data_IF_430976396106
#
_entry.id   IF_430976396106
#
_cell.length_a   1.000
_cell.length_b   1.000
_cell.length_c   1.000
_cell.angle_alpha   90.00
_cell.angle_beta   90.00
_cell.angle_gamma   90.00
#
_symmetry.space_group_name_H-M   'P 1'
#
loop_
_entity.id
_entity.type
_entity.pdbx_description
1 polymer ?
#
# COMPACT_ATOMS: atom_id res chain seq x y z
N UNK A 1 25.82 9.84 -5.68
CA UNK A 1 24.91 10.59 -6.09
C UNK A 1 23.11 10.77 -5.73
N UNK A 2 22.75 10.98 -4.91
CA UNK A 2 21.41 11.16 -4.29
C UNK A 2 20.52 11.49 -5.43
N UNK A 3 19.71 10.47 -5.87
CA UNK A 3 18.67 10.88 -7.04
C UNK A 3 17.89 11.18 -6.35
N UNK A 4 17.54 13.18 -6.58
CA UNK A 4 16.44 13.79 -6.26
C UNK A 4 14.78 12.56 -6.96
N UNK A 5 14.04 11.86 -5.83
CA UNK A 5 12.96 11.27 -5.83
C UNK A 5 12.13 12.08 -5.51
N UNK A 6 11.11 12.10 -6.64
CA UNK A 6 9.68 13.59 -6.47
C UNK A 6 10.52 14.94 -6.78
N UNK A 7 9.48 15.88 -6.76
CA UNK A 7 9.70 17.52 -7.20
C UNK A 7 9.67 18.13 -5.79
N UNK A 8 8.95 17.67 -5.09
CA UNK A 8 8.72 18.12 -3.71
C UNK A 8 10.05 18.12 -2.47
N UNK A 9 11.36 18.09 -3.36
CA UNK A 9 12.23 18.80 -1.93
C UNK A 9 12.44 18.49 -0.50
N UNK A 10 11.21 18.19 -0.30
CA UNK A 10 10.83 17.79 1.18
C UNK A 10 11.93 16.28 1.61
N UNK A 11 12.15 16.77 3.35
CA UNK A 11 13.19 16.04 3.89
C UNK A 11 12.81 14.28 3.74
N UNK A 12 13.25 13.71 3.38
CA UNK A 12 13.03 12.43 3.53
C UNK A 12 12.16 11.69 4.56
N UNK A 13 11.01 11.49 4.49
CA UNK A 13 10.32 10.59 5.31
C UNK A 13 10.25 9.29 5.09
N UNK A 14 11.10 7.90 5.72
CA UNK A 14 10.56 6.81 5.68
C UNK A 14 9.46 6.28 6.02
N UNK A 15 8.19 6.99 6.29
CA UNK A 15 7.13 6.28 6.75
C UNK A 15 6.06 6.95 5.40
N UNK A 16 6.32 7.94 4.56
CA UNK A 16 6.11 8.36 3.21
C UNK A 16 5.56 7.15 2.16
N UNK A 17 4.65 6.93 1.68
CA UNK A 17 4.23 6.00 0.03
C UNK A 17 4.49 6.97 -0.63
N UNK A 18 5.41 6.26 -1.48
CA UNK A 18 5.58 6.63 -2.67
C UNK A 18 5.24 6.04 -4.00
N UNK A 19 5.00 6.57 -5.58
CA UNK A 19 4.80 5.68 -6.44
C UNK A 19 5.74 5.52 -7.32
N UNK A 20 5.73 4.49 -8.18
CA UNK A 20 6.69 4.20 -8.78
C UNK A 20 6.62 4.58 -10.74
N UNK A 21 6.97 5.72 -11.46
CA UNK A 21 6.30 6.02 -12.59
C UNK A 21 7.08 4.75 -13.41
N UNK A 22 6.18 3.72 -14.49
CA UNK A 22 6.74 3.43 -15.78
C UNK A 22 7.43 3.32 -16.81
N UNK A 23 6.86 5.11 -16.85
CA UNK A 23 7.79 5.57 -18.06
C UNK A 23 9.06 6.01 -17.89
N UNK A 24 9.33 7.18 -16.67
CA UNK A 24 10.52 7.46 -16.82
C UNK A 24 11.35 6.79 -15.31
N UNK A 25 10.59 5.95 -14.59
CA UNK A 25 11.71 5.49 -13.63
C UNK A 25 11.24 5.94 -12.52
N UNK A 26 10.88 6.81 -12.03
CA UNK A 26 11.59 7.63 -10.84
C UNK A 26 10.25 7.58 -9.86
N UNK A 27 10.32 7.96 -8.59
CA UNK A 27 9.44 7.85 -7.70
C UNK A 27 8.87 8.97 -7.13
N UNK A 28 7.29 8.99 -7.10
CA UNK A 28 6.63 10.78 -6.53
C UNK A 28 5.61 10.08 -5.68
N UNK A 29 5.97 11.27 -4.58
CA UNK A 29 4.46 10.82 -3.74
C UNK A 29 3.02 11.18 -4.74
N UNK A 30 2.52 10.44 -4.20
CA UNK A 30 0.97 10.54 -4.90
C UNK A 30 0.50 12.08 -4.96
N UNK A 31 0.65 12.66 -3.47
CA UNK A 31 0.38 14.34 -3.31
C UNK A 31 0.25 15.00 -4.28
N UNK A 32 2.10 14.94 -4.68
CA UNK A 32 3.02 15.85 -5.83
C UNK A 32 2.44 15.42 -7.28
N UNK A 33 1.94 14.16 -7.36
CA UNK A 33 0.82 14.16 -8.57
C UNK A 33 -0.24 14.42 -8.61
N UNK A 34 -0.78 14.93 -8.03
CA UNK A 34 -2.32 15.02 -7.52
C UNK A 34 -3.16 13.40 -7.51
N UNK A 35 -2.71 12.83 -7.02
CA UNK A 35 -3.16 11.73 -6.63
C UNK A 35 -3.27 11.26 -5.30
N UNK A 36 -4.79 10.69 -4.57
CA UNK A 36 -4.84 9.98 -3.52
C UNK A 36 -3.75 8.98 -3.24
N UNK A 37 -3.83 8.78 -1.75
CA UNK A 37 -3.04 7.20 -1.33
C UNK A 37 -3.79 6.23 -1.56
N UNK A 38 -4.95 6.19 -1.60
CA UNK A 38 -5.92 5.02 -2.28
C UNK A 38 -5.75 5.00 -3.56
N UNK A 39 -6.11 5.70 -4.41
CA UNK A 39 -5.70 5.72 -5.95
C UNK A 39 -5.01 5.01 -6.17
N UNK A 40 -3.52 5.57 -5.75
CA UNK A 40 -2.12 5.09 -6.24
C UNK A 40 -1.97 3.53 -5.24
N UNK A 41 -2.59 3.31 -4.25
CA UNK A 41 -2.83 1.88 -4.36
C UNK A 41 -3.87 1.13 -5.23
N UNK A 42 -4.66 1.61 -5.54
CA UNK A 42 -5.45 1.17 -6.32
C UNK A 42 -5.06 0.89 -8.09
N UNK A 43 -4.32 1.67 -8.23
CA UNK A 43 -3.43 2.22 -9.30
C UNK A 43 -2.33 1.29 -10.08
N UNK A 44 -2.41 0.38 -10.70
CA UNK A 44 -1.06 -0.40 -10.95
C UNK A 44 -1.15 -0.60 -12.56
N UNK A 45 -0.68 0.10 -13.45
CA UNK A 45 0.45 0.73 -13.26
C UNK A 45 0.63 2.34 -13.46
N UNK A 46 0.94 2.90 -12.23
CA UNK A 46 1.28 4.49 -12.37
C UNK A 46 2.43 4.89 -13.28
N UNK A 47 1.60 5.86 -13.84
CA UNK A 47 2.94 6.80 -15.07
C UNK A 47 2.52 8.90 -14.61
N UNK A 48 3.44 9.17 -14.35
CA UNK A 48 3.78 10.39 -14.03
C UNK A 48 2.86 11.47 -15.28
N UNK A 49 2.56 12.50 -15.03
CA UNK A 49 2.23 13.93 -15.60
C UNK A 49 3.00 13.69 -16.80
N UNK A 50 4.09 14.10 -16.75
CA UNK A 50 5.31 14.51 -17.69
C UNK A 50 5.54 12.98 -18.87
N UNK A 51 5.27 12.03 -18.57
CA UNK A 51 5.11 10.80 -19.39
C UNK A 51 3.92 10.31 -19.95
N UNK A 52 2.67 11.05 -19.59
CA UNK A 52 1.26 11.08 -19.68
C UNK A 52 1.13 11.87 -21.72
N UNK A 53 1.02 11.06 -22.41
CA UNK A 53 0.91 11.61 -23.84
C UNK A 53 0.29 13.10 -23.88
N UNK A 54 0.68 14.05 -24.24
CA UNK A 54 -0.13 15.54 -24.50
C UNK A 54 -1.07 15.38 -25.31
N UNK A 55 -1.93 14.26 -26.09
CA UNK A 55 -2.91 13.96 -27.25
C UNK A 55 -4.07 13.59 -26.68
N UNK A 56 -4.37 14.58 -25.72
CA UNK A 56 -5.74 14.13 -25.09
C UNK A 56 -6.06 15.64 -24.59
N UNK A 57 -6.59 16.12 -25.61
CA UNK A 57 -6.95 17.40 -25.73
C UNK A 57 -8.54 17.43 -25.59
N UNK A 58 -8.67 17.13 -24.73
CA UNK A 58 -10.38 16.85 -24.26
C UNK A 58 -10.18 16.50 -23.02
N UNK A 59 -11.11 17.68 -21.81
CA UNK A 59 -11.50 18.02 -20.65
C UNK A 59 -12.49 16.71 -20.48
N UNK A 60 -12.01 15.88 -19.45
CA UNK A 60 -12.81 14.83 -18.72
C UNK A 60 -11.61 14.09 -17.61
N UNK A 61 -12.41 14.46 -16.62
CA UNK A 61 -11.39 13.52 -15.59
C UNK A 61 -11.96 11.59 -16.11
N UNK A 62 -10.87 10.87 -16.55
CA UNK A 62 -10.55 10.11 -16.71
C UNK A 62 -9.38 9.53 -15.90
N UNK A 63 -8.78 9.08 -14.63
CA UNK A 63 -9.23 8.26 -14.06
C UNK A 63 -9.38 7.14 -15.42
N UNK A 64 -8.48 5.97 -15.85
CA UNK A 64 -8.47 5.28 -16.47
C UNK A 64 -8.76 3.90 -15.65
N UNK A 65 -9.87 3.88 -14.90
CA UNK A 65 -10.27 1.78 -15.00
C UNK A 65 -9.90 1.33 -16.72
N UNK A 66 -8.46 0.63 -16.28
CA UNK A 66 -8.58 0.01 -17.57
C UNK A 66 -9.86 -1.32 -17.33
N UNK A 67 -10.65 -1.13 -17.59
CA UNK A 67 -12.23 -2.23 -17.53
C UNK A 67 -11.43 -2.96 -19.23
N UNK A 68 -10.71 -4.01 -19.36
CA UNK A 68 -10.69 -4.94 -19.66
C UNK A 68 -12.25 -5.68 -19.20
N UNK A 69 -12.53 -6.79 -20.39
CA UNK A 69 -14.12 -7.54 -19.43
C UNK A 69 -13.69 -8.33 -18.51
N UNK A 70 -13.16 -8.18 -17.44
CA UNK A 70 -12.90 -9.55 -16.49
C UNK A 70 -13.85 -9.80 -15.84
N UNK A 71 -14.48 -10.84 -16.82
CA UNK A 71 -15.17 -11.84 -15.64
C UNK A 71 -14.35 -12.77 -15.03
N UNK A 72 -14.43 -12.60 -13.57
CA UNK A 72 -13.58 -13.61 -12.61
C UNK A 72 -13.15 -12.41 -11.29
N UNK A 73 -13.82 -12.93 -10.43
CA UNK A 73 -13.03 -13.13 -9.35
C UNK A 73 -11.87 -13.73 -9.14
N UNK A 74 -10.83 -12.35 -9.50
CA UNK A 74 -9.34 -12.62 -9.04
C UNK A 74 -8.78 -12.09 -8.22
N UNK A 75 -8.49 -12.88 -7.27
CA UNK A 75 -7.86 -12.34 -5.62
C UNK A 75 -6.01 -11.72 -6.56
N UNK A 76 -6.35 -10.39 -6.52
CA UNK A 76 -5.02 -9.64 -7.20
C UNK A 76 -3.73 -10.40 -6.13
N UNK A 77 -2.84 -11.59 -6.48
CA UNK A 77 -1.47 -12.27 -5.75
C UNK A 77 -0.76 -10.55 -4.99
N UNK A 78 -1.10 -11.22 -4.00
CA UNK A 78 -0.06 -10.47 -2.50
C UNK A 78 0.67 -10.15 -2.84
N UNK A 79 1.72 -8.81 -2.97
CA UNK A 79 3.17 -8.61 -3.10
C UNK A 79 3.98 -9.75 -2.09
N UNK A 80 4.71 -9.91 -2.67
CA UNK A 80 6.08 -10.78 -1.48
C UNK A 80 6.42 -10.57 -0.53
N UNK A 81 6.67 -9.02 -0.88
CA UNK A 81 6.74 -8.01 1.16
C UNK A 81 5.90 -7.97 1.55
N UNK A 82 4.54 -7.73 0.92
CA UNK A 82 3.26 -7.54 1.71
C UNK A 82 3.41 -9.19 2.47
N UNK A 83 3.19 -10.47 1.77
CA UNK A 83 3.39 -11.66 2.39
C UNK A 83 4.42 -11.64 3.26
N UNK A 84 5.73 -10.80 3.23
CA UNK A 84 6.18 -11.04 4.48
C UNK A 84 6.03 -11.00 5.72
N UNK A 85 5.06 -9.21 5.62
CA UNK A 85 4.58 -8.47 6.71
C UNK A 85 3.01 -9.40 7.23
N UNK A 86 2.16 -10.10 6.20
CA UNK A 86 1.40 -10.55 6.80
C UNK A 86 1.90 -11.81 7.62
N UNK A 87 3.33 -12.89 7.32
CA UNK A 87 3.10 -14.05 7.85
C UNK A 87 4.00 -13.26 9.68
N UNK A 88 4.75 -12.25 9.49
CA UNK A 88 5.07 -11.74 10.72
C UNK A 88 3.73 -11.09 11.73
N UNK A 89 2.99 -10.21 10.74
CA UNK A 89 1.81 -10.09 12.00
C UNK A 89 1.03 -11.46 11.91
N UNK A 90 0.90 -12.52 11.91
CA UNK A 90 0.03 -13.67 12.30
C UNK A 90 0.97 -14.46 13.16
N UNK A 91 2.46 -14.24 13.57
CA UNK A 91 3.28 -14.65 13.98
C UNK A 91 2.99 -13.93 15.34
N UNK A 92 2.70 -12.38 15.22
CA UNK A 92 3.02 -11.75 16.78
C UNK A 92 1.54 -12.18 16.87
N UNK A 93 0.31 -12.27 15.90
CA UNK A 93 -0.97 -12.52 16.57
C UNK A 93 -1.32 -13.98 17.45
N UNK A 94 -0.45 -14.77 17.02
CA UNK A 94 -0.36 -16.27 17.80
C UNK A 94 0.12 -15.90 18.98
N UNK A 95 1.74 -15.43 19.16
CA UNK A 95 2.20 -15.19 20.30
C UNK A 95 0.88 -14.60 21.58
N UNK A 96 0.18 -13.36 21.18
CA UNK A 96 -0.75 -12.88 21.41
C UNK A 96 -1.30 -13.52 22.21
N UNK A 97 -2.43 -14.46 21.16
CA UNK A 97 -3.51 -15.70 21.70
C UNK A 97 -2.73 -16.76 22.64
N UNK A 98 -1.39 -16.80 22.72
CA UNK A 98 -1.43 -17.40 23.68
C UNK A 98 -0.92 -17.31 25.18
N UNK A 99 -0.73 -15.42 24.97
CA UNK A 99 -0.34 -14.79 26.23
C UNK A 99 -1.78 -14.62 27.30
N UNK A 100 -3.14 -14.96 26.21
CA UNK A 100 -4.17 -14.57 26.50
C UNK A 100 -4.88 -15.76 27.11
N UNK A 101 -4.37 -16.99 26.53
CA UNK A 101 -4.72 -18.17 27.35
C UNK A 101 -4.22 -18.22 28.28
N UNK A 102 -2.77 -18.37 28.83
CA UNK A 102 -2.18 -17.85 30.19
C UNK A 102 -2.79 -17.46 31.12
N UNK A 103 -3.17 -15.98 30.22
CA UNK A 103 -4.04 -15.14 31.38
C UNK A 103 -5.68 -15.31 31.96
N UNK A 104 -5.96 -16.13 31.13
CA UNK A 104 -7.49 -16.74 31.41
C UNK A 104 -7.33 -17.78 32.13
N UNK A 105 -6.47 -18.69 32.10
CA UNK A 105 -6.15 -19.62 33.36
C UNK A 105 -5.54 -19.01 34.43
N UNK A 106 -4.92 -18.49 34.22
CA UNK A 106 -4.52 -17.60 36.18
C UNK A 106 -5.49 -17.16 36.34
N UNK A 107 -6.69 -16.08 35.61
CA UNK A 107 -7.74 -15.67 35.86
C UNK A 107 -9.05 -16.31 36.85
N UNK A 108 -8.69 -18.13 35.96
CA UNK A 108 -9.80 -19.28 36.69
C UNK A 108 -9.33 -19.72 37.76
N UNK A 109 -8.03 -19.86 38.12
CA UNK A 109 -7.44 -19.84 39.38
C UNK A 109 -7.29 -19.12 39.89
N UNK A 110 -7.08 -17.89 40.43
CA UNK A 110 -7.76 -16.82 41.18
C UNK A 110 -8.68 -16.95 41.69
N UNK A 111 -10.17 -17.27 40.34
CA UNK A 111 -11.33 -17.14 41.06
C UNK A 111 -11.78 -18.38 41.81
N UNK A 112 -10.99 -19.52 41.91
CA UNK A 112 -11.18 -20.59 42.77
C UNK A 112 -10.53 -20.02 44.36
N UNK A 113 -10.16 -18.88 44.50
CA UNK A 113 -9.37 -18.37 45.84
C UNK A 113 -10.19 -17.40 46.35
N UNK A 114 -11.07 -17.23 45.96
CA UNK A 114 -12.61 -16.31 46.50
C UNK A 114 -13.40 -17.31 46.41
#
# INVERSE_FOLDING_TARGET
>A
MFGRYCKCEMPRNPDEFMVHCKGCKNWYHPACVDMTIEEAKNLDPFVCPDCLPANDSKKSKAIYPLSLPYDGEQEIPMDPFQQSINERLTEMEKTLNECNMLLDALMRRLSKYQ
#
